data_IF_572616359128
#
_entry.id   IF_572616359128
#
_cell.length_a   1.000
_cell.length_b   1.000
_cell.length_c   1.000
_cell.angle_alpha   90.00
_cell.angle_beta   90.00
_cell.angle_gamma   90.00
#
_symmetry.space_group_name_H-M   'P 1'
#
loop_
_entity.id
_entity.type
_entity.pdbx_description
1 polymer ?
#
# COMPACT_ATOMS: atom_id res chain seq x y z
N UNK A 1 -16.75 8.31 -23.67
CA UNK A 1 -15.38 8.76 -24.50
C UNK A 1 -14.35 9.11 -23.33
N UNK A 2 -13.47 7.89 -23.57
CA UNK A 2 -12.49 8.21 -22.31
C UNK A 2 -11.27 9.43 -22.94
N UNK A 3 -10.72 9.44 -21.97
CA UNK A 3 -9.77 11.12 -22.07
C UNK A 3 -8.61 10.55 -23.01
N UNK A 4 -8.39 11.27 -24.32
CA UNK A 4 -7.74 11.22 -25.38
C UNK A 4 -6.37 12.68 -25.35
N UNK A 5 -5.20 11.92 -24.97
CA UNK A 5 -4.46 13.37 -24.83
C UNK A 5 -3.13 12.50 -25.34
N UNK A 6 -2.39 13.25 -25.87
CA UNK A 6 -0.42 13.36 -26.13
C UNK A 6 0.19 13.88 -25.48
N UNK A 7 0.99 13.24 -24.68
CA UNK A 7 2.35 13.22 -23.16
C UNK A 7 3.70 13.66 -24.31
N UNK A 8 4.23 14.68 -24.44
CA UNK A 8 5.05 14.71 -25.07
C UNK A 8 6.69 14.85 -24.42
N UNK A 9 7.76 14.44 -25.17
CA UNK A 9 8.94 14.71 -24.65
C UNK A 9 9.13 14.73 -23.05
N UNK A 10 8.69 12.87 -22.44
CA UNK A 10 8.87 12.19 -21.63
C UNK A 10 9.94 11.33 -21.67
N UNK A 11 10.94 11.20 -20.59
CA UNK A 11 11.98 9.88 -20.78
C UNK A 11 11.13 8.69 -19.93
N UNK A 12 11.26 7.51 -20.64
CA UNK A 12 11.05 6.77 -19.60
C UNK A 12 12.19 6.00 -19.26
N UNK A 13 12.17 4.98 -18.39
CA UNK A 13 13.40 3.65 -17.77
C UNK A 13 14.00 2.80 -19.13
N UNK A 14 14.98 3.52 -19.05
CA UNK A 14 15.87 2.56 -20.35
C UNK A 14 15.64 3.02 -21.84
N UNK A 15 15.06 3.85 -22.01
CA UNK A 15 14.07 4.10 -23.45
C UNK A 15 14.39 5.63 -24.51
N UNK A 16 14.92 6.29 -23.44
CA UNK A 16 15.32 7.60 -23.93
C UNK A 16 13.95 8.78 -23.79
N UNK A 17 13.94 9.89 -24.96
CA UNK A 17 12.91 11.03 -24.95
C UNK A 17 11.82 9.92 -25.92
N UNK A 18 10.66 10.11 -25.52
CA UNK A 18 9.76 9.37 -26.76
C UNK A 18 8.43 10.47 -25.91
N UNK A 19 7.54 10.25 -26.73
CA UNK A 19 5.94 10.88 -26.63
C UNK A 19 5.28 9.81 -26.15
N UNK A 20 4.00 9.45 -25.24
CA UNK A 20 3.11 8.48 -25.03
C UNK A 20 2.01 9.17 -25.70
N UNK A 21 1.26 8.49 -26.18
CA UNK A 21 -0.22 8.62 -26.68
C UNK A 21 -1.28 7.95 -26.23
N UNK A 22 -2.05 8.69 -25.58
CA UNK A 22 -3.43 7.99 -24.49
C UNK A 22 -4.72 8.32 -24.60
N UNK A 23 -5.56 6.84 -25.44
CA UNK A 23 -6.86 6.96 -25.91
C UNK A 23 -7.59 6.21 -24.80
N UNK A 24 -8.68 6.24 -24.74
CA UNK A 24 -9.97 5.67 -23.66
C UNK A 24 -9.08 5.88 -22.60
N UNK A 25 -8.17 6.51 -21.69
CA UNK A 25 -7.84 5.80 -20.41
C UNK A 25 -6.59 5.10 -20.71
N UNK A 26 -6.07 4.84 -21.40
CA UNK A 26 -5.10 3.72 -21.64
C UNK A 26 -4.19 4.53 -22.41
N UNK A 27 -2.65 3.40 -22.84
CA UNK A 27 -1.76 4.37 -23.29
C UNK A 27 -1.67 3.24 -24.54
N UNK A 28 -1.93 3.63 -25.54
CA UNK A 28 -2.47 3.61 -26.84
C UNK A 28 -0.90 3.36 -27.72
N UNK A 29 -0.21 4.47 -27.97
CA UNK A 29 1.51 3.47 -28.37
C UNK A 29 2.11 5.38 -27.97
N UNK A 30 3.74 4.51 -27.53
CA UNK A 30 4.77 5.00 -27.19
C UNK A 30 6.10 5.05 -28.37
N UNK A 31 6.64 6.45 -28.78
CA UNK A 31 7.24 6.36 -29.41
C UNK A 31 7.93 7.89 -30.40
N UNK A 32 8.64 7.79 -30.58
CA UNK A 32 9.55 9.29 -30.97
C UNK A 32 8.31 10.26 -32.12
N UNK A 33 8.01 11.44 -31.65
CA UNK A 33 7.44 11.93 -32.78
C UNK A 33 6.16 11.47 -33.00
N UNK A 34 5.33 11.04 -32.42
CA UNK A 34 4.03 10.65 -32.17
C UNK A 34 3.09 11.22 -33.51
N UNK A 35 2.17 10.82 -34.26
CA UNK A 35 1.22 11.98 -35.02
C UNK A 35 -0.07 11.83 -33.72
N UNK A 36 -0.73 12.78 -34.04
CA UNK A 36 -1.85 12.93 -33.25
C UNK A 36 -3.27 13.89 -34.29
N UNK A 37 -4.26 13.41 -34.12
CA UNK A 37 -5.56 14.00 -35.02
C UNK A 37 -5.58 15.30 -34.33
N UNK A 38 -5.99 16.28 -35.59
CA UNK A 38 -5.88 17.87 -35.33
C UNK A 38 -6.74 17.65 -33.76
N UNK A 39 -6.36 18.35 -32.66
CA UNK A 39 -7.03 19.15 -31.52
C UNK A 39 -7.40 18.45 -30.48
N UNK A 40 -6.02 16.87 -30.52
CA UNK A 40 -5.73 16.13 -29.43
C UNK A 40 -5.01 17.32 -28.59
N UNK A 41 -5.32 17.27 -27.02
CA UNK A 41 -4.66 17.76 -26.11
C UNK A 41 -3.76 17.11 -25.74
N UNK A 42 -2.48 17.98 -25.61
CA UNK A 42 -0.91 18.01 -25.65
C UNK A 42 -0.41 18.55 -24.58
N UNK A 43 0.49 17.87 -23.33
CA UNK A 43 1.03 18.02 -22.52
C UNK A 43 2.49 17.78 -22.52
N UNK A 44 3.09 18.75 -22.35
CA UNK A 44 4.95 19.07 -22.66
C UNK A 44 5.67 17.94 -21.14
N UNK A 45 6.28 16.93 -21.14
CA UNK A 45 6.63 16.46 -20.04
C UNK A 45 7.95 16.84 -20.01
N UNK A 46 8.80 17.98 -20.60
CA UNK A 46 9.98 18.89 -20.24
C UNK A 46 11.06 17.97 -20.25
N UNK A 47 11.02 16.54 -20.66
CA UNK A 47 12.19 15.96 -20.49
C UNK A 47 12.43 15.09 -19.14
N UNK A 48 11.41 15.13 -17.92
CA UNK A 48 11.18 14.43 -16.66
C UNK A 48 10.74 13.37 -17.06
N UNK A 49 11.58 12.31 -16.05
CA UNK A 49 10.98 10.79 -16.16
C UNK A 49 9.60 10.47 -15.54
N UNK A 50 9.31 9.37 -16.64
CA UNK A 50 7.74 9.24 -15.98
C UNK A 50 8.03 7.55 -15.93
N UNK A 51 6.96 7.25 -14.39
CA UNK A 51 6.94 6.40 -13.47
C UNK A 51 5.76 5.95 -13.63
N UNK A 52 5.68 4.52 -13.51
CA UNK A 52 3.88 3.93 -13.33
C UNK A 52 2.98 4.63 -12.19
N UNK A 53 2.05 5.46 -12.19
CA UNK A 53 1.43 5.51 -10.56
C UNK A 53 2.35 4.98 -9.46
N UNK A 54 2.37 5.64 -8.58
CA UNK A 54 2.63 4.97 -7.51
C UNK A 54 1.68 4.19 -6.79
N UNK A 55 2.11 3.13 -6.24
CA UNK A 55 0.79 2.02 -5.14
C UNK A 55 1.01 2.18 -3.78
N UNK A 56 0.28 2.90 -3.15
CA UNK A 56 0.42 2.58 -1.62
C UNK A 56 -0.27 1.53 -1.11
N UNK A 57 0.59 0.31 -0.58
CA UNK A 57 -0.12 -1.11 -0.76
C UNK A 57 -0.46 -1.79 1.03
N UNK A 58 -0.01 -0.67 1.86
CA UNK A 58 -0.31 -0.54 3.49
C UNK A 58 -1.04 1.01 3.76
N UNK A 59 -1.69 1.08 3.96
CA UNK A 59 -2.22 2.52 4.89
C UNK A 59 -3.35 2.55 5.38
N UNK A 60 -3.03 3.40 6.06
CA UNK A 60 -4.82 2.99 7.26
C UNK A 60 -5.42 4.92 7.18
N UNK A 61 -6.30 4.75 6.50
CA UNK A 61 -6.66 6.35 5.57
C UNK A 61 -7.97 7.02 6.47
N UNK A 62 -8.62 5.89 7.60
CA UNK A 62 -9.27 6.33 8.28
C UNK A 62 -9.30 6.88 9.93
N UNK A 63 -7.91 7.16 10.09
CA UNK A 63 -7.93 7.11 11.41
C UNK A 63 -6.75 8.12 11.48
N UNK A 64 -5.95 8.80 10.14
CA UNK A 64 -5.21 10.14 10.09
C UNK A 64 -5.60 11.46 10.61
N UNK A 65 -4.60 11.87 11.66
CA UNK A 65 -4.54 12.73 11.68
C UNK A 65 -4.18 13.83 10.86
N UNK A 66 -4.00 13.77 9.50
CA UNK A 66 -3.85 14.64 8.37
C UNK A 66 -4.85 16.00 8.48
N UNK A 67 -4.50 16.91 8.27
CA UNK A 67 -5.38 17.96 7.87
C UNK A 67 -6.03 18.82 9.67
N UNK A 68 -6.14 18.23 10.13
CA UNK A 68 -6.02 18.77 11.87
C UNK A 68 -4.85 19.84 12.00
N UNK A 69 -5.27 20.36 13.27
CA UNK A 69 -4.06 20.99 14.20
C UNK A 69 -2.93 20.14 14.32
N UNK A 70 -1.58 20.25 14.89
CA UNK A 70 -0.94 19.42 15.71
C UNK A 70 -1.54 18.83 17.01
N UNK A 71 -1.70 17.50 17.24
CA UNK A 71 -1.46 17.16 18.83
C UNK A 71 -0.11 16.18 19.13
N UNK A 72 0.39 16.74 20.37
CA UNK A 72 1.33 15.92 20.81
C UNK A 72 1.35 14.84 20.95
N UNK A 73 1.86 13.73 20.38
CA UNK A 73 2.74 12.79 20.63
C UNK A 73 2.53 11.84 21.81
N UNK A 74 1.53 11.11 22.29
CA UNK A 74 2.20 9.94 23.50
C UNK A 74 2.03 8.89 23.07
N UNK A 75 2.37 8.18 22.60
CA UNK A 75 1.73 7.28 21.70
C UNK A 75 2.23 5.59 22.82
N UNK A 76 3.41 5.77 23.83
CA UNK A 76 4.07 4.76 24.38
C UNK A 76 4.92 3.71 23.22
N UNK A 77 5.56 2.83 24.64
CA UNK A 77 6.34 1.90 24.11
C UNK A 77 5.87 0.69 23.19
N UNK A 78 4.56 0.39 23.91
CA UNK A 78 3.97 -1.09 23.25
C UNK A 78 3.07 -0.91 21.83
N UNK A 79 2.71 -2.12 21.77
CA UNK A 79 1.43 -2.14 21.10
C UNK A 79 0.28 -1.71 21.69
N UNK A 80 -0.19 -2.42 22.99
CA UNK A 80 -1.19 -2.17 23.42
C UNK A 80 -1.51 -0.98 23.53
N UNK A 81 -0.42 0.42 24.48
CA UNK A 81 -0.62 1.25 24.65
C UNK A 81 -0.93 2.20 23.29
N UNK A 82 -0.45 2.10 22.07
CA UNK A 82 -0.30 3.01 20.97
C UNK A 82 -2.27 2.69 20.86
N UNK A 83 -2.27 1.14 20.54
CA UNK A 83 -3.92 0.88 20.60
C UNK A 83 -5.00 2.06 21.81
N UNK A 84 -4.20 1.76 22.46
CA UNK A 84 -5.62 2.71 24.00
C UNK A 84 -4.91 4.18 23.93
N UNK A 85 -4.15 4.75 23.47
CA UNK A 85 -3.70 5.95 23.02
C UNK A 85 -4.61 6.69 21.73
N UNK A 86 -4.33 5.72 20.86
CA UNK A 86 -5.21 6.03 19.39
C UNK A 86 -6.48 6.08 19.67
N UNK A 87 -7.55 4.95 20.40
CA UNK A 87 -8.65 4.84 21.16
C UNK A 87 -9.02 6.25 21.26
N UNK A 88 -8.36 6.98 22.83
CA UNK A 88 -8.36 8.18 23.17
C UNK A 88 -8.47 8.87 22.55
N UNK A 89 -7.41 8.87 21.49
CA UNK A 89 -7.47 10.88 20.91
C UNK A 89 -8.47 10.70 20.11
N UNK A 90 -9.08 9.67 19.15
CA UNK A 90 -9.88 9.63 17.85
C UNK A 90 -11.40 10.09 18.97
N UNK A 91 -11.12 9.34 19.86
CA UNK A 91 -12.79 9.65 20.57
C UNK A 91 -12.63 11.12 20.87
N UNK A 92 -11.64 11.83 21.33
CA UNK A 92 -11.43 13.06 22.05
C UNK A 92 -11.72 14.13 20.58
N UNK A 93 -11.42 13.50 19.50
CA UNK A 93 -11.28 14.52 18.40
C UNK A 93 -12.57 14.42 17.38
N UNK A 94 -13.53 13.59 17.66
CA UNK A 94 -14.49 12.77 16.88
C UNK A 94 -14.44 13.29 15.24
N UNK A 95 -13.90 12.57 14.84
CA UNK A 95 -13.20 12.35 13.41
C UNK A 95 -14.09 12.03 12.46
N UNK A 96 -14.57 12.78 11.31
CA UNK A 96 -15.27 11.39 10.21
C UNK A 96 -14.56 10.93 9.42
N UNK A 97 -14.55 9.25 9.82
CA UNK A 97 -13.30 8.60 8.38
C UNK A 97 -13.64 9.31 7.10
N UNK A 98 -15.04 9.43 6.78
CA UNK A 98 -15.05 9.58 5.42
C UNK A 98 -14.28 10.80 4.63
N UNK A 99 -14.14 12.04 5.91
CA UNK A 99 -13.36 13.59 5.79
C UNK A 99 -12.31 13.28 5.90
N UNK A 100 -11.56 12.40 6.58
CA UNK A 100 -10.01 12.04 6.85
C UNK A 100 -9.26 11.31 5.94
N UNK A 101 -10.20 10.13 5.43
CA UNK A 101 -9.53 9.79 4.59
C UNK A 101 -9.49 10.58 3.35
N UNK A 102 -10.77 11.11 2.62
CA UNK A 102 -10.57 11.84 1.26
C UNK A 102 -9.51 13.38 1.74
N UNK A 103 -9.47 14.11 2.97
CA UNK A 103 -8.46 14.97 3.11
C UNK A 103 -6.80 14.34 3.09
N UNK A 104 -6.58 12.93 3.49
CA UNK A 104 -5.18 12.12 2.89
C UNK A 104 -5.02 12.06 1.74
N UNK A 105 -6.69 11.33 1.28
CA UNK A 105 -6.13 11.08 -0.65
C UNK A 105 -5.57 12.20 -1.33
N UNK A 106 -6.38 13.65 -1.25
CA UNK A 106 -5.82 14.25 -1.58
C UNK A 106 -4.63 14.48 -1.83
N UNK A 107 -4.25 14.39 -0.53
CA UNK A 107 -2.56 15.13 -0.02
C UNK A 107 -1.45 12.99 -1.28
N UNK A 108 -1.91 12.41 -0.71
CA UNK A 108 -1.41 11.16 -1.78
C UNK A 108 -1.37 11.00 -3.00
N UNK A 109 -2.60 11.63 -3.32
CA UNK A 109 -2.85 11.29 -5.20
C UNK A 109 -1.83 13.15 -5.45
N UNK A 110 -1.72 13.84 -5.11
CA UNK A 110 -0.34 14.80 -5.16
C UNK A 110 0.90 14.53 -5.04
N UNK A 111 1.16 13.62 -4.33
CA UNK A 111 1.97 12.35 -4.49
C UNK A 111 2.33 11.34 -5.61
N UNK A 112 1.79 11.47 -6.31
CA UNK A 112 1.51 10.49 -7.08
C UNK A 112 0.89 9.22 -7.02
N UNK A 113 -0.02 9.08 -5.81
CA UNK A 113 -0.49 7.32 -5.54
C UNK A 113 -1.54 7.73 -6.41
N UNK A 114 -1.63 6.24 -7.39
CA UNK A 114 -3.02 5.83 -7.93
C UNK A 114 -3.36 5.02 -7.34
N UNK A 115 -3.03 4.01 -6.76
CA UNK A 115 -3.38 2.46 -6.17
C UNK A 115 -3.11 2.68 -4.84
N UNK A 116 -4.36 2.38 -3.78
CA UNK A 116 -3.99 2.21 -2.42
C UNK A 116 -4.85 0.93 -1.47
N UNK A 117 -3.78 0.29 -1.20
CA UNK A 117 -4.80 -0.96 0.18
C UNK A 117 -4.73 -0.03 1.21
N UNK A 118 -6.13 0.35 1.70
CA UNK A 118 -5.87 0.72 3.28
C UNK A 118 -6.46 -0.59 3.76
N UNK A 119 -5.86 -0.67 5.10
CA UNK A 119 -6.56 -1.10 6.62
C UNK A 119 -7.22 -0.09 7.42
N UNK A 120 -8.76 -0.55 7.30
CA UNK A 120 -10.08 0.19 8.21
C UNK A 120 -10.65 -0.58 9.23
N UNK A 121 -10.29 -0.26 10.56
CA UNK A 121 -10.62 -0.50 11.33
C UNK A 121 -12.00 -0.77 12.09
N UNK A 122 -12.40 -2.32 12.43
CA UNK A 122 -13.37 -2.93 12.34
C UNK A 122 -13.24 -3.28 14.21
N UNK A 123 -14.20 -2.54 15.11
CA UNK A 123 -14.41 -3.09 16.68
C UNK A 123 -15.47 -2.84 17.21
N UNK A 124 -15.80 -4.00 18.09
CA UNK A 124 -17.36 -3.95 18.70
C UNK A 124 -17.61 -2.44 18.63
N UNK A 125 -17.24 -1.20 19.58
CA UNK A 125 -17.64 -0.12 19.47
C UNK A 125 -17.67 0.82 18.29
N UNK A 126 -16.87 0.15 17.34
CA UNK A 126 -17.48 1.42 16.13
C UNK A 126 -18.05 0.51 15.16
N UNK A 127 -18.44 -0.85 15.44
CA UNK A 127 -19.64 -1.07 14.05
C UNK A 127 -19.05 -1.04 12.77
N UNK A 128 -19.44 -0.92 11.86
CA UNK A 128 -19.19 -0.66 10.28
C UNK A 128 -18.64 0.83 9.65
N UNK A 129 -18.44 1.94 10.71
CA UNK A 129 -19.02 3.45 10.68
C UNK A 129 -17.75 3.70 9.86
N UNK A 130 -16.40 3.26 10.26
CA UNK A 130 -14.86 3.30 9.52
C UNK A 130 -15.07 2.70 7.94
N UNK A 131 -15.61 1.40 7.84
CA UNK A 131 -15.78 1.15 6.85
C UNK A 131 -16.82 1.96 5.56
N UNK A 132 -17.81 1.71 5.79
CA UNK A 132 -19.06 2.73 5.21
C UNK A 132 -18.52 4.28 4.91
N UNK A 133 -17.67 4.79 5.97
CA UNK A 133 -16.97 6.42 5.57
C UNK A 133 -15.76 6.19 4.60
N UNK A 134 -14.97 5.14 4.35
CA UNK A 134 -13.80 4.90 3.34
C UNK A 134 -14.30 4.67 2.66
N UNK A 135 -15.72 3.57 1.98
CA UNK A 135 -16.34 3.57 0.81
C UNK A 135 -16.98 4.29 0.53
N UNK A 136 -17.65 5.24 1.23
CA UNK A 136 -18.27 6.62 0.48
C UNK A 136 -17.11 7.27 -0.36
N UNK A 137 -15.65 7.63 0.36
CA UNK A 137 -14.65 8.64 -0.32
C UNK A 137 -14.36 7.64 -1.72
N UNK A 138 -14.23 5.79 -1.20
CA UNK A 138 -13.40 5.35 -2.81
C UNK A 138 -14.68 5.53 -3.43
N UNK A 139 -15.88 5.41 -3.83
CA UNK A 139 -16.69 5.58 -4.52
C UNK A 139 -16.47 7.09 -5.02
N UNK A 140 -16.62 8.11 -4.28
CA UNK A 140 -16.39 9.36 -4.44
C UNK A 140 -14.90 9.99 -5.50
N UNK A 141 -14.13 9.09 -4.94
CA UNK A 141 -12.80 9.65 -5.29
C UNK A 141 -11.90 7.99 -6.83
N UNK A 142 -12.66 7.36 -7.14
CA UNK A 142 -12.46 6.21 -8.35
C UNK A 142 -11.91 6.68 -9.05
N UNK A 143 -12.16 7.71 -9.75
CA UNK A 143 -11.26 8.27 -10.99
C UNK A 143 -10.19 9.14 -10.50
N UNK A 144 -9.45 9.26 -9.62
CA UNK A 144 -8.34 9.79 -9.12
C UNK A 144 -7.24 8.70 -8.64
N UNK A 145 -8.56 7.77 -8.04
CA UNK A 145 -7.18 6.49 -7.25
C UNK A 145 -7.96 5.71 -6.86
N UNK A 146 -7.86 4.64 -6.92
CA UNK A 146 -8.50 2.85 -6.85
C UNK A 146 -8.32 2.64 -5.73
N UNK A 147 -8.94 1.78 -4.54
CA UNK A 147 -9.33 1.38 -3.38
C UNK A 147 -9.25 0.37 -3.11
N UNK A 148 -8.53 -0.33 -2.36
CA UNK A 148 -8.71 -1.91 -1.74
C UNK A 148 -8.61 -1.84 -0.60
N UNK A 149 -9.77 -2.25 0.36
CA UNK A 149 -10.49 -2.64 1.30
C UNK A 149 -10.13 -3.61 2.28
N UNK A 150 -9.37 -3.65 3.42
CA UNK A 150 -9.05 -4.62 4.63
C UNK A 150 -9.68 -4.31 5.68
N UNK A 151 -10.54 -5.24 6.20
CA UNK A 151 -10.94 -5.01 7.18
C UNK A 151 -10.46 -5.59 8.75
N UNK A 152 -10.13 -4.47 8.98
CA UNK A 152 -8.56 -4.47 9.64
C UNK A 152 -9.15 -4.61 11.61
N UNK A 153 -9.23 -5.51 12.44
CA UNK A 153 -9.21 -5.78 13.66
C UNK A 153 -8.04 -5.61 15.12
N UNK A 154 -8.09 -4.11 14.79
CA UNK A 154 -6.93 -3.40 15.54
C UNK A 154 -6.90 -3.70 16.58
N UNK A 155 -8.25 -3.91 17.25
CA UNK A 155 -8.07 -4.22 19.10
C UNK A 155 -8.41 -5.47 19.49
N UNK A 156 -7.95 -6.40 18.19
CA UNK A 156 -7.48 -7.90 18.50
C UNK A 156 -9.04 -8.74 18.09
N UNK A 157 -8.97 -9.91 17.94
CA UNK A 157 -10.02 -10.49 17.44
C UNK A 157 -11.31 -11.75 18.70
N UNK A 158 -9.70 -12.45 19.03
CA UNK A 158 -10.23 -13.60 19.89
C UNK A 158 -10.83 -13.13 21.28
N UNK A 159 -9.55 -12.08 21.33
CA UNK A 159 -10.02 -10.98 22.81
C UNK A 159 -10.85 -10.12 22.85
N UNK A 160 -11.35 -9.96 22.05
CA UNK A 160 -12.87 -8.92 21.54
C UNK A 160 -14.42 -9.64 21.27
N UNK A 161 -14.79 -10.12 21.93
CA UNK A 161 -15.97 -10.70 21.29
C UNK A 161 -17.43 -10.01 20.40
N UNK A 162 -17.43 -10.22 19.73
CA UNK A 162 -18.57 -9.68 18.50
C UNK A 162 -17.27 -9.12 17.05
N UNK A 163 -16.12 -8.82 17.29
CA UNK A 163 -15.36 -8.82 15.76
C UNK A 163 -15.03 -9.43 15.09
N UNK A 164 -14.94 -10.84 15.12
CA UNK A 164 -15.11 -11.84 14.21
C UNK A 164 -16.92 -11.76 13.04
N UNK A 165 -18.05 -11.08 14.07
CA UNK A 165 -19.15 -11.07 13.43
C UNK A 165 -18.97 -9.64 12.68
N UNK A 166 -18.51 -9.07 12.85
CA UNK A 166 -18.03 -7.63 11.85
C UNK A 166 -17.78 -8.17 10.75
N UNK A 167 -16.47 -8.98 11.61
CA UNK A 167 -15.47 -8.98 9.54
C UNK A 167 -16.01 -9.80 8.99
N UNK A 168 -16.84 -10.92 9.37
CA UNK A 168 -18.17 -11.75 8.53
C UNK A 168 -18.72 -10.84 7.65
N UNK A 169 -19.45 -9.60 8.37
CA UNK A 169 -20.06 -8.51 7.70
C UNK A 169 -19.47 -7.46 6.82
N UNK A 170 -18.26 -7.78 7.05
CA UNK A 170 -17.58 -6.06 6.57
C UNK A 170 -16.95 -7.09 5.64
N UNK A 171 -16.52 -8.24 4.81
CA UNK A 171 -16.25 -8.88 3.92
C UNK A 171 -17.72 -8.78 3.38
N UNK A 172 -19.40 -9.57 3.83
CA UNK A 172 -20.24 -9.50 2.88
C UNK A 172 -20.32 -7.72 2.18
N UNK A 173 -20.40 -6.82 2.94
CA UNK A 173 -20.25 -5.58 2.55
C UNK A 173 -19.33 -4.74 1.69
N UNK A 174 -18.09 -5.98 1.10
CA UNK A 174 -17.44 -5.27 0.39
C UNK A 174 -15.96 -4.86 0.81
N UNK A 175 -15.51 -5.54 1.66
CA UNK A 175 -13.87 -5.56 2.19
C UNK A 175 -13.86 -6.57 1.21
N UNK A 176 -12.41 -6.45 0.55
CA UNK A 176 -11.95 -7.52 -0.26
C UNK A 176 -10.93 -8.17 0.57
N UNK A 177 -10.33 -7.56 1.61
CA UNK A 177 -9.45 -8.43 2.45
C UNK A 177 -10.02 -8.58 4.32
N UNK A 178 -9.83 -9.46 4.55
CA UNK A 178 -9.84 -9.80 6.41
C UNK A 178 -8.35 -9.23 6.52
N UNK A 179 -8.04 -8.73 7.85
CA UNK A 179 -6.89 -8.58 8.44
C UNK A 179 -6.76 -9.14 9.70
N UNK A 180 -5.63 -9.00 10.27
CA UNK A 180 -5.44 -9.76 11.78
C UNK A 180 -4.55 -8.94 12.40
N UNK A 181 -4.20 -8.83 13.55
CA UNK A 181 -3.34 -7.95 14.09
C UNK A 181 -2.59 -9.33 14.72
N UNK A 182 -1.23 -9.17 15.36
CA UNK A 182 -0.10 -9.50 16.07
C UNK A 182 -0.57 -11.36 17.09
N UNK A 183 -1.10 -12.29 16.19
CA UNK A 183 -1.99 -13.61 16.85
C UNK A 183 -1.77 -13.79 18.04
N UNK A 184 -0.54 -14.24 18.41
CA UNK A 184 0.30 -14.34 19.70
C UNK A 184 0.21 -13.28 20.75
N UNK A 185 0.98 -12.08 20.37
CA UNK A 185 1.38 -11.02 21.07
C UNK A 185 -0.03 -10.04 21.25
N UNK A 186 -1.24 -10.34 20.37
CA UNK A 186 -2.38 -9.54 21.35
C UNK A 186 -3.61 -10.47 21.43
N UNK A 187 -3.73 -11.31 20.82
CA UNK A 187 -5.07 -12.23 21.43
C UNK A 187 -4.37 -13.50 22.10
N UNK A 188 -3.44 -13.99 22.12
CA UNK A 188 -2.70 -14.87 22.53
C UNK A 188 -3.31 -16.41 22.19
N UNK A 189 -3.84 -16.26 21.22
CA UNK A 189 -4.48 -17.79 20.69
C UNK A 189 -4.00 -17.66 18.76
N UNK A 190 -3.36 -17.56 18.67
CA UNK A 190 -3.03 -17.69 16.93
C UNK A 190 -3.37 -18.91 16.20
N UNK A 191 -3.89 -19.86 16.47
CA UNK A 191 -4.72 -20.99 16.05
C UNK A 191 -6.44 -20.35 16.15
N UNK A 192 -6.48 -19.64 16.90
CA UNK A 192 -8.25 -19.36 17.31
C UNK A 192 -8.27 -18.39 16.06
N UNK A 193 -7.61 -16.76 16.02
CA UNK A 193 -7.52 -16.34 15.27
C UNK A 193 -7.33 -16.24 13.59
N UNK A 194 -6.24 -17.47 13.74
CA UNK A 194 -6.21 -17.63 12.01
C UNK A 194 -7.31 -18.82 11.35
N UNK A 195 -7.53 -19.83 12.27
CA UNK A 195 -8.70 -20.76 11.64
C UNK A 195 -9.79 -19.87 11.71
N UNK A 196 -10.48 -18.67 12.55
CA UNK A 196 -12.02 -17.62 12.21
C UNK A 196 -11.49 -17.03 11.08
N UNK A 197 -10.77 -16.45 11.05
CA UNK A 197 -10.16 -15.82 9.54
C UNK A 197 -9.94 -16.19 8.49
N UNK A 198 -9.64 -17.35 8.44
CA UNK A 198 -9.40 -17.88 7.52
C UNK A 198 -10.49 -18.81 6.50
N UNK A 199 -11.47 -19.31 7.54
CA UNK A 199 -12.30 -20.03 7.29
C UNK A 199 -13.85 -18.76 6.81
N UNK A 200 -13.31 -17.55 7.15
CA UNK A 200 -14.41 -16.02 6.81
C UNK A 200 -14.01 -16.11 5.70
N UNK A 201 -12.56 -15.50 5.05
CA UNK A 201 -12.09 -15.64 3.89
C UNK A 201 -12.45 -16.92 2.83
N UNK A 202 -12.53 -18.01 3.22
CA UNK A 202 -12.44 -18.77 2.30
C UNK A 202 -14.19 -19.01 2.03
N UNK A 203 -14.88 -18.41 2.83
CA UNK A 203 -16.71 -18.76 3.09
C UNK A 203 -17.18 -17.43 2.12
N UNK A 204 -16.30 -15.98 1.76
CA UNK A 204 -16.73 -14.93 1.56
C UNK A 204 -15.99 -14.80 0.37
N UNK A 205 -14.64 -15.36 -0.22
CA UNK A 205 -14.37 -15.28 -1.34
C UNK A 205 -13.14 -14.15 -1.54
N UNK A 206 -12.65 -13.92 -0.14
CA UNK A 206 -12.00 -12.94 0.31
C UNK A 206 -10.19 -12.78 0.45
N UNK A 207 -9.44 -11.90 0.24
CA UNK A 207 -8.12 -12.61 0.64
C UNK A 207 -7.94 -12.05 1.84
N UNK A 208 -6.95 -12.24 2.79
CA UNK A 208 -5.92 -11.91 4.01
C UNK A 208 -4.59 -11.14 3.81
N UNK A 209 -4.85 -10.03 4.98
CA UNK A 209 -3.30 -9.50 5.38
C UNK A 209 -3.29 -9.26 6.79
N UNK A 210 -2.54 -9.93 7.02
CA UNK A 210 -1.88 -9.78 8.77
C UNK A 210 -0.75 -9.24 9.00
N UNK A 211 -1.14 -8.07 9.52
CA UNK A 211 -0.26 -7.52 10.76
C UNK A 211 0.61 -8.44 11.68
N UNK A 212 1.57 -8.78 11.20
CA UNK A 212 3.02 -9.48 12.09
C UNK A 212 3.94 -8.64 12.46
N UNK A 213 3.74 -7.72 13.52
CA UNK A 213 4.90 -7.46 14.72
C UNK A 213 5.28 -8.40 15.72
N UNK A 214 4.69 -9.29 15.92
CA UNK A 214 5.67 -11.10 16.69
C UNK A 214 7.07 -11.06 16.35
N UNK A 215 7.45 -11.20 17.04
CA UNK A 215 9.29 -10.82 17.04
C UNK A 215 9.99 -12.73 16.59
N UNK A 216 10.96 -12.95 16.25
CA UNK A 216 11.87 -14.17 16.11
C UNK A 216 11.05 -15.47 15.91
N UNK A 217 11.37 -16.20 16.65
CA UNK A 217 10.54 -17.43 16.56
C UNK A 217 8.68 -17.69 16.58
N UNK A 218 8.28 -16.66 17.31
CA UNK A 218 7.07 -16.21 17.87
C UNK A 218 6.62 -15.77 16.26
N UNK A 219 7.23 -14.98 15.54
CA UNK A 219 6.62 -14.44 14.32
C UNK A 219 6.41 -15.19 13.29
N UNK A 220 7.96 -16.23 13.50
CA UNK A 220 8.04 -17.56 12.34
C UNK A 220 7.13 -18.52 12.40
N UNK A 221 6.95 -18.66 13.90
CA UNK A 221 5.96 -20.01 14.08
C UNK A 221 4.35 -19.43 13.50
N UNK A 222 3.88 -18.15 13.62
CA UNK A 222 2.96 -17.42 13.14
C UNK A 222 2.60 -17.76 11.35
N UNK A 223 3.93 -17.34 10.61
CA UNK A 223 4.06 -17.34 9.20
C UNK A 223 3.64 -18.81 9.09
N UNK A 224 4.79 -20.12 9.59
CA UNK A 224 4.14 -21.27 9.47
C UNK A 224 2.90 -21.75 9.24
N UNK A 225 2.10 -21.36 10.28
CA UNK A 225 0.62 -21.12 10.24
C UNK A 225 -0.44 -20.51 9.32
N UNK A 226 -0.12 -19.50 9.26
CA UNK A 226 -0.48 -18.74 7.87
C UNK A 226 -0.09 -20.01 6.81
N UNK A 227 1.12 -19.85 6.41
CA UNK A 227 1.44 -20.94 4.69
C UNK A 227 0.14 -22.06 5.21
N UNK A 228 0.51 -22.56 5.99
CA UNK A 228 -0.37 -24.21 6.29
C UNK A 228 -2.07 -23.82 6.00
N UNK A 229 -2.62 -22.70 6.33
CA UNK A 229 -3.89 -22.45 6.02
C UNK A 229 -4.00 -22.09 4.77
N UNK A 230 -3.31 -21.58 4.35
CA UNK A 230 -3.26 -20.56 2.59
C UNK A 230 -3.52 -22.00 1.87
N UNK A 231 -2.26 -22.83 1.92
CA UNK A 231 -2.31 -24.57 1.42
C UNK A 231 -3.74 -24.99 1.52
N UNK A 232 -4.05 -24.80 2.69
CA UNK A 232 -5.13 -25.95 2.92
C UNK A 232 -6.74 -25.61 2.56
N UNK A 233 -6.80 -24.26 2.44
CA UNK A 233 -8.03 -23.55 1.74
C UNK A 233 -7.74 -23.14 0.39
N UNK A 234 -6.60 -23.55 -0.26
CA UNK A 234 -6.36 -22.59 -1.63
C UNK A 234 -6.41 -21.53 -1.89
N UNK A 235 -5.68 -20.64 -1.26
CA UNK A 235 -5.75 -18.95 -1.06
C UNK A 235 -4.29 -18.83 -1.87
N UNK A 236 -3.60 -19.30 -1.81
CA UNK A 236 -2.34 -19.28 -2.51
C UNK A 236 -2.80 -17.23 -3.51
N UNK A 237 -1.63 -16.68 -3.40
CA UNK A 237 -1.84 -15.17 -4.41
C UNK A 237 -2.77 -14.39 -3.47
N UNK A 238 -3.70 -14.60 -2.79
CA UNK A 238 -4.69 -13.93 -1.95
C UNK A 238 -4.54 -13.68 -0.71
N UNK A 239 -2.81 -13.93 -0.09
CA UNK A 239 -2.66 -14.11 1.46
C UNK A 239 -1.44 -13.00 1.54
N UNK A 240 -1.39 -12.00 2.25
CA UNK A 240 -0.30 -11.05 2.49
C UNK A 240 0.42 -11.01 4.16
N UNK A 241 1.17 -10.87 4.53
CA UNK A 241 1.73 -10.74 5.58
C UNK A 241 3.08 -8.99 6.01
N UNK A 242 2.13 -8.48 6.35
CA UNK A 242 2.38 -6.95 6.50
C UNK A 242 3.67 -7.12 7.87
N UNK A 243 4.14 -5.99 7.13
CA UNK A 243 5.85 -5.91 8.86
C UNK A 243 7.09 -6.65 8.53
N UNK A 244 6.02 -7.87 9.13
CA UNK A 244 6.72 -9.76 9.24
C UNK A 244 7.74 -9.30 9.95
N UNK A 245 8.40 -8.76 10.86
CA UNK A 245 10.01 -7.94 11.57
C UNK A 245 10.54 -9.25 11.91
N UNK A 246 10.05 -10.59 12.33
CA UNK A 246 10.72 -11.54 12.88
C UNK A 246 11.70 -11.83 11.61
N UNK A 247 10.89 -11.78 10.21
CA UNK A 247 12.30 -12.72 9.16
C UNK A 247 13.63 -11.55 9.14
N UNK A 248 13.82 -10.56 9.92
CA UNK A 248 14.76 -9.96 10.12
C UNK A 248 15.57 -10.27 11.01
N UNK A 249 15.04 -11.48 12.16
CA UNK A 249 15.52 -11.53 13.36
C UNK A 249 16.09 -13.12 13.56
N UNK A 250 15.76 -13.65 11.73
CA UNK A 250 16.19 -15.50 12.36
C UNK A 250 17.38 -15.53 11.32
N UNK A 251 18.07 -16.63 12.27
CA UNK A 251 19.40 -17.45 11.13
C UNK A 251 18.87 -17.81 9.91
N UNK A 252 19.97 -18.17 9.25
CA UNK A 252 19.92 -18.24 7.49
C UNK A 252 19.14 -19.60 7.81
N UNK A 253 19.16 -20.84 8.55
CA UNK A 253 18.80 -21.97 8.42
C UNK A 253 17.68 -22.07 9.08
N UNK A 254 17.05 -21.17 9.43
CA UNK A 254 15.18 -20.89 9.98
C UNK A 254 14.58 -19.84 9.22
N UNK A 255 15.51 -19.10 8.43
CA UNK A 255 14.78 -17.67 7.41
C UNK A 255 14.31 -18.58 6.33
N UNK A 256 15.51 -19.57 5.77
CA UNK A 256 15.31 -20.41 4.21
C UNK A 256 13.60 -21.34 4.30
N UNK A 257 14.09 -22.44 4.91
CA UNK A 257 12.40 -22.85 5.20
C UNK A 257 11.19 -22.13 4.98
N UNK A 258 11.38 -21.20 5.62
CA UNK A 258 10.22 -19.62 5.75
C UNK A 258 10.16 -19.16 4.22
N UNK A 259 10.95 -19.23 3.82
CA UNK A 259 10.85 -18.58 2.61
C UNK A 259 10.32 -19.41 1.44
N UNK A 260 10.67 -20.24 1.87
CA UNK A 260 10.62 -22.08 0.60
C UNK A 260 9.10 -22.04 1.15
N UNK A 261 7.78 -21.95 2.78
CA UNK A 261 6.88 -21.92 2.47
C UNK A 261 6.08 -20.46 2.03
N UNK A 262 7.01 -19.53 2.15
CA UNK A 262 6.04 -18.15 1.44
C UNK A 262 5.69 -18.59 -0.28
N UNK A 263 7.01 -18.60 -0.98
CA UNK A 263 6.91 -19.38 -2.12
C UNK A 263 5.64 -20.15 -2.56
N UNK A 264 5.90 -21.33 -1.79
CA UNK A 264 4.86 -22.54 -2.81
C UNK A 264 3.55 -22.20 -2.00
N UNK A 265 3.23 -21.44 -1.48
CA UNK A 265 1.79 -20.98 -1.05
C UNK A 265 1.48 -19.43 -1.80
N UNK A 266 2.32 -18.93 -2.43
CA UNK A 266 1.88 -17.52 -2.75
C UNK A 266 1.34 -16.47 -2.39
N UNK A 267 2.47 -16.47 -1.00
CA UNK A 267 2.25 -15.03 -0.17
C UNK A 267 3.07 -14.15 0.04
N UNK A 268 2.70 -12.81 -0.64
CA UNK A 268 3.48 -11.83 0.03
C UNK A 268 3.62 -11.02 1.24
N UNK A 269 5.11 -10.50 1.34
CA UNK A 269 5.52 -9.63 2.11
C UNK A 269 5.21 -8.22 2.17
N UNK A 270 4.97 -7.44 2.88
CA UNK A 270 5.05 -6.08 3.22
C UNK A 270 6.15 -5.27 4.53
N UNK A 271 7.04 -4.60 4.01
CA UNK A 271 7.37 -3.89 4.84
C UNK A 271 7.96 -2.23 4.26
N UNK A 272 7.47 -1.65 5.78
CA UNK A 272 7.43 0.03 5.02
C UNK A 272 8.92 0.53 5.48
N UNK A 273 9.98 -0.19 6.00
CA UNK A 273 11.30 0.18 6.41
C UNK A 273 10.78 0.83 8.24
N UNK A 274 10.85 0.67 9.17
CA UNK A 274 10.27 0.90 10.08
C UNK A 274 11.43 1.59 10.65
N UNK A 275 10.80 2.96 11.84
CA UNK A 275 12.12 3.90 12.40
C UNK A 275 12.91 2.80 13.33
N UNK A 276 14.08 3.50 13.79
CA UNK A 276 14.63 3.12 14.87
C UNK A 276 15.38 1.93 14.43
N UNK A 277 16.13 1.04 15.79
CA UNK A 277 16.59 -0.71 14.98
C UNK A 277 15.49 -1.35 15.54
N UNK A 278 14.80 -1.10 14.75
CA UNK A 278 13.76 -2.61 14.52
C UNK A 278 14.34 -3.05 13.57
N UNK A 279 14.48 -4.70 13.69
CA UNK A 279 14.99 -5.74 12.84
C UNK A 279 13.61 -6.24 11.43
N UNK A 280 13.80 -5.93 10.31
CA UNK A 280 12.58 -6.31 8.98
C UNK A 280 13.12 -6.92 8.07
N UNK A 281 12.23 -7.41 7.34
CA UNK A 281 12.39 -8.31 6.54
C UNK A 281 13.95 -7.67 5.44
N UNK A 282 14.48 -9.08 4.93
CA UNK A 282 15.73 -8.82 4.41
C UNK A 282 15.38 -8.71 2.69
N UNK A 283 15.24 -7.37 2.75
CA UNK A 283 14.68 -6.96 1.38
C UNK A 283 15.13 -8.04 0.09
N UNK A 284 16.23 -7.75 0.17
CA UNK A 284 17.41 -8.37 -1.16
C UNK A 284 17.34 -9.44 -1.45
N UNK A 285 16.96 -10.19 -0.02
CA UNK A 285 17.19 -11.68 -0.33
C UNK A 285 16.45 -12.38 -0.54
N UNK A 286 15.01 -11.50 -0.06
CA UNK A 286 13.84 -12.34 -0.18
C UNK A 286 13.15 -11.93 -1.48
N UNK A 287 13.76 -10.98 -2.50
CA UNK A 287 13.53 -10.17 -3.95
C UNK A 287 14.84 -11.32 -4.74
N UNK A 288 15.81 -11.54 -4.28
CA UNK A 288 16.54 -12.70 -5.00
C UNK A 288 15.61 -14.05 -5.08
N UNK A 289 15.06 -14.65 -4.01
CA UNK A 289 14.31 -15.90 -4.13
C UNK A 289 13.07 -15.82 -4.94
N UNK A 290 12.72 -14.51 -5.13
CA UNK A 290 11.10 -14.43 -5.65
C UNK A 290 10.37 -14.36 -4.88
N UNK A 291 10.38 -14.12 -3.40
CA UNK A 291 9.01 -13.23 -2.92
C UNK A 291 8.44 -12.57 -3.39
N UNK A 292 7.67 -12.02 -2.99
CA UNK A 292 6.26 -10.82 -3.65
C UNK A 292 6.53 -10.44 -2.44
N UNK A 293 7.15 -8.53 -2.87
CA UNK A 293 7.59 -7.88 -2.04
C UNK A 293 6.27 -6.41 -2.64
N UNK A 294 6.14 -5.68 -1.56
CA UNK A 294 5.30 -5.25 -1.71
C UNK A 294 6.04 -3.77 -0.16
N UNK A 295 5.61 -2.34 -0.46
CA UNK A 295 5.65 -1.16 0.18
C UNK A 295 4.25 -0.63 0.78
N UNK A 296 4.08 0.05 1.49
CA UNK A 296 3.15 0.85 1.87
C UNK A 296 3.85 2.24 2.92
N UNK A 297 2.79 3.06 3.60
CA UNK A 297 3.37 3.97 3.77
C UNK A 297 2.73 3.88 5.60
N UNK A 298 1.71 3.21 5.86
CA UNK A 298 1.43 2.92 7.22
C UNK A 298 0.68 3.48 7.21
N UNK A 299 0.23 3.73 8.73
CA UNK A 299 -0.10 5.59 9.61
C UNK A 299 0.69 6.60 9.11
N UNK A 300 -0.16 7.52 8.79
CA UNK A 300 0.30 8.60 8.26
C UNK A 300 -0.13 9.95 8.67
N UNK A 301 0.76 10.43 9.71
CA UNK A 301 0.61 11.19 11.15
C UNK A 301 -0.84 11.23 11.57
N UNK A 302 -0.93 9.51 12.41
CA UNK A 302 -1.74 9.22 13.02
C UNK A 302 -1.39 9.61 14.37
N UNK A 303 -2.15 8.88 15.68
CA UNK A 303 -1.96 8.84 16.53
C UNK A 303 -0.57 7.79 17.11
N UNK A 304 -0.19 7.11 16.49
CA UNK A 304 1.09 6.19 16.21
C UNK A 304 2.69 6.79 16.45
N UNK A 305 2.79 7.05 14.70
CA UNK A 305 3.42 8.17 14.54
C UNK A 305 3.22 9.69 14.06
N UNK A 306 4.42 10.47 14.24
CA UNK A 306 4.30 11.72 13.67
C UNK A 306 4.89 11.94 12.18
N UNK A 307 6.00 10.40 11.92
CA UNK A 307 6.98 10.68 11.10
C UNK A 307 7.01 9.97 9.56
N UNK A 308 5.32 10.36 9.30
CA UNK A 308 5.72 9.75 7.76
C UNK A 308 4.39 10.85 7.41
N UNK A 309 5.11 11.00 5.64
CA UNK A 309 4.51 12.04 4.69
C UNK A 309 3.59 11.52 4.09
N UNK A 310 3.03 10.31 3.94
CA UNK A 310 2.65 9.46 2.90
C UNK A 310 3.32 9.55 1.10
N UNK A 311 4.24 9.90 1.13
CA UNK A 311 5.09 9.97 -0.26
C UNK A 311 5.43 8.80 0.20
N UNK A 312 4.90 7.73 -1.74
CA UNK A 312 5.56 6.51 -1.80
C UNK A 312 7.06 6.70 -2.49
N UNK A 313 7.44 7.46 -3.13
CA UNK A 313 8.80 8.14 -3.30
C UNK A 313 9.97 8.02 -1.59
N UNK A 314 9.57 8.78 -1.06
CA UNK A 314 10.01 8.61 -0.15
C UNK A 314 10.28 7.37 0.62
N UNK A 315 9.07 6.55 0.93
CA UNK A 315 8.86 5.49 1.16
C UNK A 315 9.93 4.54 0.57
N UNK A 316 10.12 4.59 -0.30
CA UNK A 316 11.58 3.61 -1.12
C UNK A 316 12.70 4.18 -0.83
N UNK A 317 12.67 5.82 -0.56
CA UNK A 317 14.24 5.90 -0.15
C UNK A 317 14.12 5.40 1.21
N UNK A 318 13.08 5.64 2.20
CA UNK A 318 13.40 5.20 3.53
C UNK A 318 13.91 3.50 3.88
N UNK A 319 12.97 3.01 2.69
CA UNK A 319 13.26 1.04 2.25
C UNK A 319 14.84 1.16 1.85
N UNK A 320 15.21 1.62 1.06
CA UNK A 320 16.68 1.78 0.45
C UNK A 320 17.94 2.41 1.47
N UNK A 321 17.26 3.18 1.96
CA UNK A 321 18.02 3.74 3.66
C UNK A 321 18.11 2.99 4.67
N UNK A 322 17.05 2.14 4.77
CA UNK A 322 17.34 1.01 6.02
C UNK A 322 17.90 0.28 5.96
N UNK A 323 17.74 -0.72 4.68
CA UNK A 323 18.12 -1.59 3.82
C UNK A 323 19.36 -1.61 3.85
N UNK A 324 20.29 -0.58 3.86
CA UNK A 324 21.91 -0.43 3.40
C UNK A 324 22.06 -0.35 2.29
N UNK A 325 21.08 -0.12 0.78
CA UNK A 325 20.94 0.29 -0.02
C UNK A 325 21.71 0.83 -0.71
N UNK A 326 22.90 0.86 -1.70
CA UNK A 326 23.66 1.19 -2.52
C UNK A 326 24.09 1.93 -3.98
N UNK A 327 23.38 0.45 -4.90
CA UNK A 327 23.76 0.44 -6.17
C UNK A 327 22.27 0.85 -6.35
N UNK A 328 21.97 1.20 -7.86
CA UNK A 328 21.22 1.67 -8.67
C UNK A 328 19.94 0.43 -8.40
N UNK A 329 20.08 -0.76 -8.67
CA UNK A 329 19.70 -2.23 -9.07
C UNK A 329 18.99 -2.19 -7.92
N UNK A 330 19.28 -1.68 -6.33
CA UNK A 330 18.44 -1.64 -5.38
C UNK A 330 17.67 -0.25 -4.59
N UNK A 331 18.02 0.84 -5.86
CA UNK A 331 17.27 1.75 -5.45
C UNK A 331 15.87 1.31 -6.63
N UNK A 332 16.05 0.65 -7.63
CA UNK A 332 15.38 0.43 -8.23
C UNK A 332 13.96 -0.82 -7.51
N UNK A 333 14.64 -1.51 -6.92
CA UNK A 333 14.23 -2.86 -6.02
C UNK A 333 13.14 -1.99 -5.44
N UNK A 334 13.64 -1.07 -4.40
CA UNK A 334 12.57 -0.35 -3.45
C UNK A 334 11.69 0.24 -4.49
N UNK A 335 12.17 1.00 -5.32
CA UNK A 335 10.71 1.54 -6.11
C UNK A 335 10.10 0.61 -6.58
N UNK A 336 10.46 -0.34 -7.16
CA UNK A 336 9.63 -1.70 -7.61
C UNK A 336 8.46 -2.14 -6.24
N UNK A 337 8.91 -2.16 -5.03
CA UNK A 337 8.17 -2.29 -4.16
C UNK A 337 6.55 -1.22 -3.96
N UNK A 338 7.54 0.47 -4.38
CA UNK A 338 6.03 0.99 -4.40
C UNK A 338 5.40 1.14 -5.43
N UNK A 339 5.89 0.94 -6.52
CA UNK A 339 5.31 0.45 -8.05
C UNK A 339 4.43 -1.27 -8.14
N UNK A 340 5.31 -1.91 -8.89
CA UNK A 340 4.97 -3.04 -9.74
C UNK A 340 4.66 -4.17 -8.21
N UNK A 341 5.04 -3.99 -7.36
CA UNK A 341 5.12 -5.10 -5.77
C UNK A 341 3.50 -4.89 -5.70
N UNK A 342 3.56 -3.63 -5.35
CA UNK A 342 1.79 -3.17 -4.71
C UNK A 342 1.10 -3.42 -6.12
N UNK A 343 1.02 -2.54 -6.94
CA UNK A 343 0.00 -3.28 -8.12
C UNK A 343 -0.01 -4.58 -8.10
N UNK A 344 0.41 -5.56 -8.11
CA UNK A 344 0.84 -7.30 -7.98
C UNK A 344 -0.50 -7.57 -6.94
N UNK A 345 -0.15 -6.69 -6.00
CA UNK A 345 -0.27 -7.34 -4.73
C UNK A 345 -2.37 -7.17 -4.65
N UNK A 346 -2.73 -5.58 -5.30
CA UNK A 346 -4.14 -5.54 -4.98
C UNK A 346 -4.35 -5.69 -7.08
N UNK A 347 -4.23 -6.64 -7.44
CA UNK A 347 -4.63 -7.09 -8.84
C UNK A 347 -4.44 -6.37 -10.26
N UNK A 348 -3.67 -4.88 -10.02
CA UNK A 348 -4.00 -4.10 -10.91
C UNK A 348 -3.27 -4.61 -12.11
N UNK A 349 -3.92 -5.38 -13.37
CA UNK A 349 -3.50 -6.16 -14.53
C UNK A 349 -2.79 -5.43 -15.31
N UNK A 350 -3.66 -4.04 -15.30
CA UNK A 350 -3.07 -3.24 -16.93
C UNK A 350 -2.45 -1.80 -16.02
N UNK A 351 -0.94 -2.43 -14.96
CA UNK A 351 -0.25 -1.66 -14.54
C UNK A 351 1.07 -1.61 -15.22
N UNK A 352 1.69 0.10 -15.82
CA UNK A 352 3.16 -0.21 -15.93
C UNK A 352 2.91 1.05 -17.49
N UNK A 353 4.45 1.38 -18.05
CA UNK A 353 3.99 2.08 -18.88
C UNK A 353 4.48 1.61 -20.29
N UNK A 354 3.89 0.85 -20.90
CA UNK A 354 3.02 -0.13 -21.76
C UNK A 354 1.99 0.35 -22.69
N UNK A 355 1.96 -0.13 -23.50
CA UNK A 355 0.89 -0.03 -24.71
C UNK A 355 0.00 -1.06 -24.09
N UNK A 356 -1.31 -0.58 -23.92
CA UNK A 356 -2.33 -1.36 -23.16
C UNK A 356 -2.50 -0.87 -22.29
N UNK A 357 -1.67 -0.93 -21.68
CA UNK A 357 -1.88 -0.48 -19.84
C UNK A 357 -2.76 0.82 -19.91
N UNK A 358 -3.32 0.85 -18.47
CA UNK A 358 -3.97 2.18 -17.89
C UNK A 358 -3.11 3.21 -17.88
N UNK A 359 -3.36 4.15 -18.39
CA UNK A 359 -3.30 5.56 -18.30
C UNK A 359 -2.85 5.90 -17.23
N UNK A 360 -2.01 4.99 -15.55
CA UNK A 360 -1.81 5.88 -14.76
C UNK A 360 -0.11 6.21 -14.52
N UNK A 361 0.20 7.45 -14.37
CA UNK A 361 1.93 7.70 -14.53
C UNK A 361 1.93 8.65 -14.03
N UNK A 362 3.43 9.26 -12.99
CA UNK A 362 3.70 10.13 -12.71
C UNK A 362 4.97 10.73 -13.08
N UNK A 363 5.29 12.14 -13.34
CA UNK A 363 5.95 13.29 -14.01
C UNK A 363 7.08 13.20 -13.35
N UNK A 364 8.43 13.26 -12.85
CA UNK A 364 9.14 13.74 -12.51
C UNK A 364 10.86 14.20 -12.98
N UNK A 365 11.45 15.30 -11.96
CA UNK A 365 12.43 15.54 -12.37
C UNK A 365 13.32 15.03 -11.97
N UNK A 366 13.86 13.76 -12.63
CA UNK A 366 14.70 12.71 -12.32
C UNK A 366 15.35 12.18 -13.99
N UNK A 367 16.61 11.99 -13.68
CA UNK A 367 17.55 11.07 -15.09
C UNK A 367 17.15 9.62 -15.42
N UNK A 368 16.41 9.16 -13.99
CA UNK A 368 16.35 7.72 -14.20
C UNK A 368 15.72 7.52 -12.49
N UNK A 369 15.48 6.15 -12.41
CA UNK A 369 15.15 5.45 -11.19
C UNK A 369 15.87 5.37 -10.01
N UNK A 370 17.21 5.46 -10.36
CA UNK A 370 17.64 5.61 -8.82
C UNK A 370 17.53 6.81 -8.44
N UNK A 371 17.68 7.97 -9.18
CA UNK A 371 17.53 9.52 -9.01
C UNK A 371 16.56 10.02 -8.23
N UNK A 372 15.20 9.35 -9.08
CA UNK A 372 13.85 9.52 -8.71
C UNK A 372 13.54 9.13 -7.06
N UNK A 373 14.48 8.18 -6.76
CA UNK A 373 14.39 7.14 -5.23
C UNK A 373 15.51 7.95 -4.47
N UNK A 374 16.64 8.73 -4.95
CA UNK A 374 17.24 9.34 -3.99
C UNK A 374 16.85 10.56 -3.34
N UNK A 375 16.39 11.61 -4.82
CA UNK A 375 15.84 12.72 -4.29
C UNK A 375 14.13 13.06 -3.85
N UNK A 376 13.86 12.27 -4.53
CA UNK A 376 12.33 11.99 -4.33
C UNK A 376 11.47 13.27 -4.82
N UNK A 377 12.00 13.67 -5.71
CA UNK A 377 11.14 15.08 -6.25
C UNK A 377 10.04 15.26 -6.26
N UNK A 378 9.66 16.91 -5.90
CA UNK A 378 8.19 16.56 -6.47
C UNK A 378 7.46 16.36 -7.63
N UNK A 379 6.22 15.76 -7.50
CA UNK A 379 5.52 15.58 -9.03
C UNK A 379 4.97 16.41 -9.64
N UNK A 380 5.59 16.76 -11.16
CA UNK A 380 4.86 17.68 -11.63
C UNK A 380 3.42 17.41 -12.64
N UNK A 381 3.60 16.17 -12.97
CA UNK A 381 2.21 15.60 -13.17
C UNK A 381 2.14 14.35 -12.65
N UNK A 382 0.62 14.08 -12.49
CA UNK A 382 -0.17 12.61 -11.92
C UNK A 382 -1.39 12.23 -12.86
N UNK A 383 -1.01 11.68 -13.58
CA UNK A 383 -2.29 10.95 -14.71
C UNK A 383 -2.78 9.67 -13.82
N UNK A 384 -4.23 9.67 -13.70
CA UNK A 384 -4.87 8.31 -13.30
C UNK A 384 -5.96 8.60 -14.72
N UNK A 385 -5.65 7.16 -15.27
CA UNK A 385 -6.89 6.32 -16.67
C UNK A 385 -6.60 7.93 -17.75
N UNK A 386 -5.44 8.41 -17.80
CA UNK A 386 -5.03 9.64 -18.56
C UNK A 386 -5.80 11.07 -18.44
N UNK A 387 -6.53 11.01 -17.72
CA UNK A 387 -7.16 12.54 -16.48
C UNK A 387 -5.88 12.75 -15.77
N UNK A 388 -5.62 14.16 -16.07
CA UNK A 388 -4.67 14.83 -14.79
C UNK A 388 -5.87 15.04 -13.68
N UNK A 389 -4.88 14.40 -12.90
CA UNK A 389 -5.62 14.70 -11.08
C UNK A 389 -4.84 14.99 -10.19
N UNK A 390 -3.44 15.59 -10.36
CA UNK A 390 -2.85 16.65 -9.76
C UNK A 390 -1.50 16.94 -10.59
N UNK A 391 -1.30 18.31 -10.04
CA UNK A 391 0.12 18.87 -11.21
C UNK A 391 0.62 19.60 -10.08
N UNK A 392 2.12 19.93 -10.31
CA UNK A 392 3.11 20.94 -9.26
C UNK A 392 3.02 20.50 -7.64
N UNK A 393 2.95 18.80 -7.27
CA UNK A 393 2.43 18.97 -5.97
C UNK A 393 1.24 19.27 -5.71
N UNK A 394 0.23 19.59 -6.14
CA UNK A 394 -1.04 19.88 -6.15
C UNK A 394 -2.53 18.92 -6.54
N UNK A 395 -3.05 18.61 -5.74
CA UNK A 395 -4.57 17.87 -6.46
C UNK A 395 -5.55 18.57 -6.75
N UNK A 396 -5.99 18.11 -8.06
CA UNK A 396 -6.79 18.89 -8.91
C UNK A 396 -8.35 18.28 -8.76
N UNK A 397 -8.09 16.92 -8.44
CA UNK A 397 -9.27 16.33 -8.06
C UNK A 397 -10.15 16.94 -6.73
N UNK A 398 -11.35 17.39 -7.02
CA UNK A 398 -12.47 17.53 -5.77
C UNK A 398 -13.46 16.91 -6.02
N UNK A 399 -14.05 16.48 -4.96
CA UNK A 399 -15.54 15.78 -4.86
C UNK A 399 -16.86 16.74 -4.60
#
# INVERSE_FOLDING_TARGET
>A
MGASLLLRNVRLPGAGTVDIAIEDGRIASIGPALPVPPGTPTLDGAGDLALPGLVDGHAHLDKTLWGTPWHPHQAGPSIAERIANERRVLAALDLSPQQQSARLLAHLVARGTTHVRTHVDNAPELGLAHLHGVQATAAAWHDAVDIEIVAFPQCGVMIRPGTLDLLDQAAREGAALLGGLDPIGIDADPTGQLDALFAIAARRGCGIDIHLHDRGEAGAATIDRIAERTAALGLAGCVAVSHAFCLGELEPARLEPLVDRLLDNDIAVMTHGPAGRVPFPPIRRLAERGVRLFTGSDGVRDAWTPLNTGDMLERAYLLAYCSGFREDDDLALALRMATFGGAQVIGAERYGLEVGADADLVLVAAENEAEAVALHPPRRLVLKRGRVVARDGACLFTT
#
